data_IF_908302889579
#
_entry.id   IF_908302889579
#
_cell.length_a   1.000
_cell.length_b   1.000
_cell.length_c   1.000
_cell.angle_alpha   90.00
_cell.angle_beta   90.00
_cell.angle_gamma   90.00
#
_symmetry.space_group_name_H-M   'P 1'
#
loop_
_entity.id
_entity.type
_entity.pdbx_description
1 polymer ?
#
# COMPACT_ATOMS: atom_id res chain seq x y z
N UNK A 1 21.99 -23.48 -11.55
CA UNK A 1 21.08 -22.66 -10.64
C UNK A 1 20.84 -21.17 -11.27
N UNK A 2 21.05 -21.31 -12.85
CA UNK A 2 20.54 -19.99 -13.49
C UNK A 2 18.49 -19.59 -13.46
N UNK A 3 17.97 -20.52 -12.78
CA UNK A 3 16.39 -19.96 -12.83
C UNK A 3 15.77 -19.76 -12.08
N UNK A 4 16.56 -19.65 -10.66
CA UNK A 4 16.11 -18.44 -9.62
C UNK A 4 16.11 -17.46 -9.85
N UNK A 5 17.27 -17.03 -10.65
CA UNK A 5 18.22 -15.56 -10.82
C UNK A 5 16.99 -14.73 -11.72
N UNK A 6 16.71 -14.89 -12.43
CA UNK A 6 15.29 -14.02 -13.24
C UNK A 6 14.11 -13.88 -12.70
N UNK A 7 13.47 -14.78 -11.69
CA UNK A 7 12.26 -14.72 -10.73
C UNK A 7 12.42 -13.83 -9.47
N UNK A 8 13.48 -14.26 -8.99
CA UNK A 8 14.09 -12.68 -8.19
C UNK A 8 14.24 -11.62 -8.59
N UNK A 9 14.57 -11.61 -10.04
CA UNK A 9 14.64 -10.12 -10.34
C UNK A 9 13.59 -9.30 -10.39
N UNK A 10 12.38 -10.14 -11.03
CA UNK A 10 10.80 -10.16 -11.63
C UNK A 10 10.25 -9.55 -9.93
N UNK A 11 10.24 -10.35 -9.12
CA UNK A 11 9.85 -10.40 -8.05
C UNK A 11 10.26 -8.54 -6.81
N UNK A 12 11.30 -8.58 -6.78
CA UNK A 12 12.35 -7.32 -6.40
C UNK A 12 11.91 -6.23 -7.47
N UNK A 13 11.75 -6.00 -8.56
CA UNK A 13 10.65 -5.17 -9.63
C UNK A 13 9.57 -4.81 -8.98
N UNK A 14 8.73 -5.79 -8.70
CA UNK A 14 7.77 -6.04 -8.63
C UNK A 14 6.93 -5.32 -7.07
N UNK A 15 7.95 -5.28 -5.88
CA UNK A 15 8.05 -5.37 -4.59
C UNK A 15 8.50 -3.47 -4.93
N UNK A 16 9.14 -3.24 -5.33
CA UNK A 16 9.28 -1.66 -5.62
C UNK A 16 8.15 -1.16 -6.08
N UNK A 17 7.72 -1.57 -7.14
CA UNK A 17 6.47 -0.96 -7.83
C UNK A 17 5.29 -1.17 -6.57
N UNK A 18 5.15 -2.67 -5.91
CA UNK A 18 4.13 -2.16 -5.14
C UNK A 18 4.50 -1.23 -3.97
N UNK A 19 5.64 -1.00 -3.34
CA UNK A 19 6.01 0.08 -2.86
C UNK A 19 5.74 1.70 -3.42
N UNK A 20 6.05 1.66 -4.48
CA UNK A 20 5.67 3.23 -4.66
C UNK A 20 4.44 3.03 -4.80
N UNK A 21 3.26 2.63 -4.78
CA UNK A 21 1.81 2.48 -5.15
C UNK A 21 1.48 2.58 -3.94
N UNK A 22 1.78 1.97 -2.71
CA UNK A 22 1.51 2.26 -1.63
C UNK A 22 2.03 3.59 -0.74
N UNK A 23 2.77 3.96 -1.24
CA UNK A 23 3.60 5.39 -0.92
C UNK A 23 2.48 6.41 -1.39
N UNK A 24 2.01 6.08 -2.71
CA UNK A 24 1.31 7.07 -3.28
C UNK A 24 -0.17 7.03 -2.89
N UNK A 25 -0.58 6.05 -2.44
CA UNK A 25 -1.96 5.53 -2.02
C UNK A 25 -1.76 5.84 -0.72
N UNK A 26 -1.23 6.07 0.32
CA UNK A 26 -0.74 6.52 1.44
C UNK A 26 -0.63 8.43 1.48
N UNK A 27 -0.19 8.74 0.74
CA UNK A 27 -0.07 9.81 0.45
C UNK A 27 -1.24 10.92 0.21
N UNK A 28 -1.94 10.43 -0.36
CA UNK A 28 -3.58 10.75 -1.12
C UNK A 28 -4.42 10.28 0.28
N UNK A 29 -4.16 9.30 1.16
CA UNK A 29 -5.20 9.36 2.65
C UNK A 29 -4.74 10.25 3.48
N UNK A 30 -3.24 10.78 3.12
CA UNK A 30 -2.95 12.06 4.52
C UNK A 30 -3.93 12.65 3.90
N UNK A 31 -3.47 13.22 2.67
CA UNK A 31 -4.35 14.58 1.62
C UNK A 31 -5.56 14.95 2.22
N UNK A 32 -6.28 13.60 1.92
CA UNK A 32 -8.01 13.78 2.31
C UNK A 32 -7.98 13.52 3.65
N UNK A 33 -7.45 13.61 4.63
CA UNK A 33 -7.98 13.60 5.88
C UNK A 33 -7.62 15.12 6.52
N UNK A 34 -6.55 15.59 6.04
CA UNK A 34 -5.75 17.11 6.07
C UNK A 34 -6.82 17.86 5.55
N UNK A 35 -7.60 17.72 4.64
CA UNK A 35 -8.56 18.15 3.78
C UNK A 35 -9.69 18.31 4.39
N UNK A 36 -10.03 17.50 5.25
CA UNK A 36 -11.47 17.06 5.58
C UNK A 36 -10.94 17.73 7.34
N UNK A 37 -9.92 17.81 8.04
CA UNK A 37 -9.96 18.20 9.45
C UNK A 37 -9.95 19.81 8.78
N UNK A 38 -9.30 20.26 7.98
CA UNK A 38 -9.54 21.91 7.86
C UNK A 38 -11.09 21.88 7.13
N UNK A 39 -11.59 21.65 6.76
CA UNK A 39 -13.08 22.24 5.91
C UNK A 39 -13.38 21.88 7.17
N UNK A 40 -13.46 20.93 8.19
CA UNK A 40 -14.12 20.76 9.65
C UNK A 40 -14.32 22.16 10.42
N UNK A 41 -12.93 22.52 10.49
CA UNK A 41 -12.37 23.61 11.33
C UNK A 41 -12.80 24.68 10.93
N UNK A 42 -12.98 25.26 9.39
CA UNK A 42 -13.76 26.23 8.41
C UNK A 42 -15.33 26.06 8.64
N UNK A 43 -16.10 25.01 8.60
CA UNK A 43 -17.30 24.78 9.28
C UNK A 43 -17.85 25.33 10.45
N UNK A 44 -16.88 24.35 11.83
CA UNK A 44 -16.88 25.09 13.05
C UNK A 44 -16.96 26.50 12.96
N UNK A 45 -15.88 27.56 12.88
CA UNK A 45 -15.20 28.10 12.62
C UNK A 45 -16.51 29.55 12.78
N UNK A 46 -17.18 28.93 11.13
CA UNK A 46 -18.38 29.98 10.59
C UNK A 46 -19.26 29.45 11.80
N UNK A 47 -19.85 28.66 11.79
CA UNK A 47 -21.02 28.59 12.80
C UNK A 47 -20.78 29.87 14.69
N UNK A 48 -19.51 29.41 14.64
CA UNK A 48 -19.16 29.79 15.95
C UNK A 48 -19.38 31.65 15.33
N UNK A 49 -18.66 32.25 14.42
CA UNK A 49 -19.01 33.51 14.15
C UNK A 49 -20.47 34.21 14.07
N UNK A 50 -20.93 33.24 13.19
CA UNK A 50 -22.81 33.31 13.30
C UNK A 50 -23.95 33.52 14.74
N UNK A 51 -23.17 32.50 15.64
CA UNK A 51 -23.41 32.65 16.86
C UNK A 51 -23.26 34.06 17.66
N UNK A 52 -21.81 34.87 17.23
CA UNK A 52 -21.18 35.72 18.24
C UNK A 52 -21.90 37.22 17.78
N UNK A 53 -22.06 36.78 16.03
CA UNK A 53 -22.75 37.64 15.13
C UNK A 53 -24.40 37.97 15.54
N UNK A 54 -25.07 37.23 16.26
CA UNK A 54 -26.17 36.88 16.37
C UNK A 54 -26.41 37.33 17.54
N UNK A 55 -25.86 37.34 18.58
CA UNK A 55 -25.63 37.82 20.13
C UNK A 55 -25.54 39.37 19.97
N UNK A 56 -24.59 39.70 19.62
CA UNK A 56 -24.04 41.40 19.17
C UNK A 56 -25.32 41.67 18.33
N UNK A 57 -25.95 41.13 17.73
CA UNK A 57 -27.54 41.74 16.75
C UNK A 57 -28.02 42.16 17.83
N UNK A 58 -28.44 40.91 18.47
CA UNK A 58 -29.83 41.40 19.62
C UNK A 58 -29.39 42.53 21.00
N UNK A 59 -28.01 42.93 20.53
CA UNK A 59 -28.02 44.19 22.04
C UNK A 59 -28.10 45.64 20.87
N UNK A 60 -28.43 45.49 19.47
CA UNK A 60 -28.53 46.54 18.67
C UNK A 60 -26.39 46.94 17.82
N UNK A 61 -26.61 46.80 17.02
CA UNK A 61 -25.73 46.84 16.41
C UNK A 61 -25.22 48.02 14.97
N UNK A 62 -24.33 48.93 15.05
CA UNK A 62 -24.41 49.85 13.66
C UNK A 62 -24.40 48.90 12.65
N UNK A 63 -24.87 49.68 11.59
CA UNK A 63 -24.85 49.30 10.19
C UNK A 63 -23.26 48.46 9.70
N UNK A 64 -22.42 49.20 9.53
CA UNK A 64 -21.11 49.06 9.51
C UNK A 64 -20.36 47.77 9.66
N UNK A 65 -20.80 47.28 10.48
CA UNK A 65 -20.53 46.25 11.58
C UNK A 65 -21.42 44.86 11.14
N UNK A 66 -22.99 45.20 10.44
CA UNK A 66 -23.42 44.06 9.47
C UNK A 66 -22.58 43.90 8.18
N UNK A 67 -22.57 44.99 7.18
CA UNK A 67 -21.67 44.92 6.04
C UNK A 67 -20.23 43.98 6.15
N UNK A 68 -19.78 44.40 7.84
CA UNK A 68 -18.25 43.59 7.49
C UNK A 68 -18.40 42.40 8.19
N UNK A 69 -19.46 41.90 8.37
CA UNK A 69 -19.66 40.28 8.57
C UNK A 69 -20.14 39.50 7.61
N UNK A 70 -21.23 40.33 6.85
CA UNK A 70 -21.36 39.84 5.69
C UNK A 70 -20.73 39.41 4.49
N UNK A 71 -18.99 40.55 4.60
CA UNK A 71 -18.17 40.05 3.50
C UNK A 71 -17.35 39.37 4.16
N UNK A 72 -17.53 38.68 5.13
CA UNK A 72 -16.30 37.93 6.02
C UNK A 72 -17.42 36.69 5.75
N UNK A 73 -18.18 36.42 6.11
CA UNK A 73 -19.11 34.94 5.54
C UNK A 73 -19.02 34.78 4.48
N UNK A 74 -18.92 35.72 3.10
CA UNK A 74 -19.04 35.48 1.61
C UNK A 74 -17.39 35.00 1.18
N UNK A 75 -16.27 35.39 2.15
CA UNK A 75 -15.05 35.17 1.91
C UNK A 75 -15.10 33.34 2.55
N UNK A 76 -15.48 33.19 3.50
CA UNK A 76 -15.11 31.87 4.37
C UNK A 76 -16.15 30.44 3.56
N UNK A 77 -17.48 31.50 3.03
CA UNK A 77 -18.01 30.55 2.20
C UNK A 77 -17.36 29.84 0.86
N UNK A 78 -16.74 30.97 0.33
CA UNK A 78 -15.56 30.81 -0.67
C UNK A 78 -14.39 29.75 -0.38
N UNK A 79 -14.08 30.18 0.84
CA UNK A 79 -13.11 29.19 1.51
C UNK A 79 -13.56 27.85 1.32
N UNK A 80 -14.47 27.52 2.49
CA UNK A 80 -15.35 26.58 2.42
C UNK A 80 -15.76 25.49 1.20
N UNK A 81 -15.74 26.36 -0.06
CA UNK A 81 -16.24 25.67 -1.38
C UNK A 81 -14.49 25.21 -2.05
N UNK A 82 -13.51 26.04 -1.82
CA UNK A 82 -12.36 25.37 -2.20
C UNK A 82 -12.19 24.76 -1.65
N UNK A 83 -12.30 24.61 0.29
CA UNK A 83 -11.56 23.16 0.98
C UNK A 83 -12.35 21.74 0.48
N UNK A 84 -13.68 21.83 0.09
CA UNK A 84 -15.02 20.95 -0.25
C UNK A 84 -13.76 20.64 -1.73
N UNK A 85 -13.63 21.43 -2.81
CA UNK A 85 -13.46 20.81 -3.90
C UNK A 85 -11.53 19.91 -3.69
N UNK A 86 -10.63 20.29 -2.50
CA UNK A 86 -9.70 20.26 -2.07
C UNK A 86 -9.62 18.69 -1.70
N UNK A 87 -11.13 18.46 -1.38
CA UNK A 87 -11.48 17.15 -0.41
C UNK A 87 -11.90 16.18 -1.35
N UNK A 88 -12.66 16.86 -2.39
CA UNK A 88 -13.01 15.90 -3.36
C UNK A 88 -12.17 15.09 -4.44
N UNK A 89 -10.64 16.34 -4.59
CA UNK A 89 -9.67 16.06 -5.93
C UNK A 89 -8.85 14.91 -4.88
N UNK A 90 -9.31 14.79 -3.63
CA UNK A 90 -7.99 13.86 -2.62
C UNK A 90 -9.03 12.60 -2.31
N UNK A 91 -10.10 12.56 -2.87
CA UNK A 91 -10.70 11.22 -2.37
C UNK A 91 -10.65 10.61 -4.18
N UNK A 92 -10.80 11.14 -5.22
CA UNK A 92 -10.65 10.74 -6.39
C UNK A 92 -9.62 10.21 -6.47
N UNK A 93 -8.08 10.96 -6.52
CA UNK A 93 -7.01 10.15 -6.28
C UNK A 93 -6.95 9.58 -5.42
N UNK A 94 -7.35 9.00 -4.35
CA UNK A 94 -7.47 7.45 -3.53
C UNK A 94 -8.42 6.67 -4.36
N UNK A 95 -9.36 6.89 -4.92
CA UNK A 95 -10.20 6.04 -5.85
C UNK A 95 -9.56 5.51 -7.11
N UNK A 96 -8.29 6.26 -7.31
CA UNK A 96 -7.36 6.16 -8.41
C UNK A 96 -6.34 5.31 -8.03
N UNK A 97 -5.65 5.44 -6.74
CA UNK A 97 -4.10 4.94 -6.23
C UNK A 97 -4.64 3.16 -5.64
N UNK A 98 -6.09 3.12 -5.35
CA UNK A 98 -6.69 2.14 -4.87
C UNK A 98 -6.72 1.23 -5.97
N UNK A 99 -6.71 1.03 -6.79
CA UNK A 99 -6.61 0.08 -7.71
C UNK A 99 -5.81 -0.75 -8.29
N UNK A 100 -4.62 0.60 -8.57
CA UNK A 100 -3.26 0.23 -8.38
C UNK A 100 -2.47 -0.18 -7.62
N UNK A 101 -2.38 -0.23 -6.39
CA UNK A 101 -2.43 -0.85 -5.47
C UNK A 101 -2.39 -1.86 -5.41
N UNK A 102 -3.80 -2.57 -5.21
CA UNK A 102 -4.29 -4.10 -5.01
C UNK A 102 -3.80 -4.69 -6.83
N UNK A 103 -3.06 -4.03 -7.51
CA UNK A 103 -2.93 -4.73 -8.78
C UNK A 103 -1.39 -4.97 -8.80
N UNK A 104 -0.58 -4.07 -7.70
CA UNK A 104 0.72 -4.52 -7.49
C UNK A 104 0.93 -5.66 -6.92
N UNK A 105 -0.28 -5.79 -5.49
CA UNK A 105 0.06 -6.28 -4.64
C UNK A 105 -0.60 -7.94 -4.89
N UNK A 106 -1.25 -8.17 -6.02
CA UNK A 106 -1.72 -9.45 -6.53
C UNK A 106 -0.47 -9.87 -7.50
N UNK A 107 0.09 -8.81 -8.04
CA UNK A 107 1.39 -9.15 -9.03
C UNK A 107 2.54 -10.02 -8.39
N UNK A 108 3.14 -9.03 -7.01
CA UNK A 108 3.94 -9.58 -5.99
C UNK A 108 3.24 -10.93 -5.65
N UNK A 109 2.50 -11.50 -5.10
CA UNK A 109 1.76 -12.61 -4.71
C UNK A 109 1.92 -14.06 -5.87
N UNK A 110 1.78 -12.94 -6.74
CA UNK A 110 1.53 -14.08 -7.72
C UNK A 110 3.13 -14.78 -7.97
N UNK A 111 4.22 -13.91 -8.02
CA UNK A 111 5.99 -14.16 -8.23
C UNK A 111 6.27 -14.67 -7.19
N UNK A 112 5.62 -14.89 -5.61
CA UNK A 112 6.09 -15.33 -4.90
C UNK A 112 5.43 -17.07 -4.56
N UNK A 113 4.09 -17.11 -5.14
CA UNK A 113 4.04 -18.57 -5.88
C UNK A 113 4.83 -18.99 -6.43
N UNK A 114 5.08 -18.47 -7.68
CA UNK A 114 5.92 -18.68 -8.43
C UNK A 114 7.16 -19.46 -7.98
N UNK A 115 7.65 -18.44 -6.95
CA UNK A 115 9.20 -18.52 -6.42
C UNK A 115 9.11 -19.90 -5.54
N UNK A 116 8.28 -19.85 -4.50
CA UNK A 116 7.74 -20.96 -3.86
C UNK A 116 7.84 -22.48 -4.33
N UNK A 117 7.14 -22.40 -5.52
CA UNK A 117 6.82 -23.56 -6.17
C UNK A 117 8.31 -23.92 -6.49
N UNK A 118 9.32 -23.07 -7.42
CA UNK A 118 10.08 -23.09 -7.99
C UNK A 118 11.43 -23.65 -6.86
N UNK A 119 11.53 -23.14 -5.75
CA UNK A 119 12.59 -23.92 -4.74
C UNK A 119 11.84 -25.12 -4.16
N UNK A 120 10.38 -25.50 -4.02
CA UNK A 120 10.35 -27.16 -3.46
C UNK A 120 10.72 -27.81 -4.59
N UNK A 121 10.60 -27.51 -6.34
CA UNK A 121 10.72 -28.68 -7.09
C UNK A 121 12.58 -28.85 -6.91
N UNK A 122 13.07 -27.65 -6.79
CA UNK A 122 14.43 -27.68 -6.68
C UNK A 122 15.00 -28.77 -5.53
N UNK A 123 14.30 -28.30 -4.54
CA UNK A 123 14.47 -29.40 -3.29
C UNK A 123 14.08 -30.47 -3.84
N UNK A 124 12.82 -31.17 -4.29
CA UNK A 124 12.61 -32.52 -4.35
C UNK A 124 13.75 -33.06 -5.15
N UNK A 125 14.34 -32.36 -6.45
CA UNK A 125 15.36 -33.00 -7.07
C UNK A 125 16.70 -32.83 -6.72
N UNK A 126 17.21 -32.00 -5.49
CA UNK A 126 17.62 -32.34 -4.96
C UNK A 126 18.01 -33.84 -4.28
N UNK A 127 16.85 -34.11 -3.37
CA UNK A 127 16.71 -34.86 -2.97
C UNK A 127 16.47 -36.43 -3.62
N UNK A 128 16.36 -36.18 -4.75
CA UNK A 128 16.02 -37.49 -5.42
C UNK A 128 17.71 -37.58 -6.04
N UNK A 129 18.36 -36.70 -5.82
CA UNK A 129 19.50 -37.38 -6.47
C UNK A 129 20.78 -37.70 -5.25
N UNK A 130 20.68 -36.85 -4.04
CA UNK A 130 21.22 -37.37 -3.01
C UNK A 130 20.30 -39.08 -2.39
N UNK A 131 19.61 -39.37 -2.89
CA UNK A 131 18.99 -41.03 -2.72
C UNK A 131 19.98 -41.45 -3.58
N UNK A 132 19.68 -41.24 -5.09
CA UNK A 132 20.54 -41.98 -5.85
C UNK A 132 21.89 -41.90 -5.71
N UNK A 133 22.59 -41.03 -5.56
CA UNK A 133 24.11 -41.14 -4.79
C UNK A 133 24.85 -41.71 -3.48
N UNK A 134 23.48 -42.20 -2.42
CA UNK A 134 23.26 -42.71 -1.43
C UNK A 134 23.32 -44.48 -1.68
N UNK A 135 22.60 -44.65 -2.61
CA UNK A 135 21.36 -46.17 -3.04
C UNK A 135 23.23 -46.75 -3.88
N UNK A 136 23.80 -45.93 -4.45
CA UNK A 136 24.74 -46.40 -6.00
C UNK A 136 25.87 -46.21 -4.38
N UNK A 137 26.35 -45.59 -4.02
CA UNK A 137 27.27 -46.07 -3.08
C UNK A 137 26.93 -47.22 -1.96
N UNK A 138 25.53 -47.71 -1.24
CA UNK A 138 25.97 -48.25 -0.91
C UNK A 138 25.59 -49.89 -1.35
N UNK A 139 25.18 -49.57 -2.74
CA UNK A 139 25.26 -50.92 -3.96
C UNK A 139 26.79 -51.40 -3.93
N UNK A 140 27.94 -50.34 -3.75
CA UNK A 140 29.38 -50.57 -3.78
C UNK A 140 29.64 -51.42 -2.90
N UNK A 141 29.63 -50.92 -1.78
CA UNK A 141 29.68 -51.49 -1.10
C UNK A 141 29.65 -52.87 -0.34
N UNK A 142 27.82 -53.14 -0.89
CA UNK A 142 27.71 -54.33 -0.83
C UNK A 142 28.23 -55.22 -2.03
N UNK A 143 28.49 -54.84 -2.75
CA UNK A 143 29.27 -55.57 -3.76
C UNK A 143 30.66 -55.94 -3.39
N UNK A 144 31.24 -55.22 -2.79
CA UNK A 144 32.69 -54.87 -2.37
C UNK A 144 32.60 -56.04 -1.31
N UNK A 145 31.95 -56.44 -0.24
CA UNK A 145 31.78 -57.49 0.48
C UNK A 145 31.32 -58.65 0.11
N UNK A 146 30.32 -58.65 -0.96
CA UNK A 146 30.27 -60.10 -1.75
C UNK A 146 31.13 -60.43 -2.23
N UNK A 147 32.48 -60.30 -2.90
CA UNK A 147 33.64 -60.03 -3.62
C UNK A 147 34.53 -60.88 -2.63
N UNK A 148 34.50 -59.71 -1.75
CA UNK A 148 35.61 -59.99 -0.19
C UNK A 148 35.55 -61.49 -0.21
N UNK A 149 33.80 -61.95 0.16
CA UNK A 149 33.27 -63.31 0.86
C UNK A 149 33.87 -64.16 -0.15
N UNK A 150 33.77 -64.00 -1.17
CA UNK A 150 34.14 -65.19 -2.24
C UNK A 150 35.30 -65.69 -2.69
N UNK A 151 36.65 -64.30 -2.36
CA UNK A 151 37.89 -64.61 -2.49
C UNK A 151 38.30 -65.31 -0.75
N UNK A 152 37.93 -65.26 -0.29
CA UNK A 152 37.93 -66.76 1.23
C UNK A 152 37.38 -67.91 1.37
#
# INVERSE_FOLDING_TARGET
MAHGFPLQLLLDRAQEDLDAAAKQLGTAQRDRSAAAEQLDALLRYRDEYHARFSQSAQHGMPAGNWRNFQAFIDTLDAAIAQQRSVLAAAEVRIDEARPNWQQKKRTVGSYEILQARGVAQDAQRAAKREQRDADEHAAKILRMRADAARSA
#
